data_IF_224727411420
#
_entry.id   IF_224727411420
#
_cell.length_a   1.000
_cell.length_b   1.000
_cell.length_c   1.000
_cell.angle_alpha   90.00
_cell.angle_beta   90.00
_cell.angle_gamma   90.00
#
_symmetry.space_group_name_H-M   'P 1'
#
loop_
_entity.id
_entity.type
_entity.pdbx_description
1 polymer ?
#
# COMPACT_ATOMS: atom_id res chain seq x y z
N UNK A 1 7.09 -1.94 32.56
CA UNK A 1 7.46 -2.49 31.17
C UNK A 1 7.39 -1.53 30.05
N UNK A 2 7.55 -2.05 28.80
CA UNK A 2 7.39 -1.29 27.74
C UNK A 2 6.43 -1.60 26.99
N UNK A 3 5.84 0.13 26.26
CA UNK A 3 4.91 -0.05 25.58
C UNK A 3 5.35 0.51 24.46
N UNK A 4 4.44 0.13 22.94
CA UNK A 4 5.13 0.59 21.57
C UNK A 4 3.76 0.93 21.09
N UNK A 5 4.09 1.93 20.16
CA UNK A 5 3.17 2.70 19.63
C UNK A 5 2.97 1.90 17.83
N UNK A 6 2.04 1.10 17.75
CA UNK A 6 2.04 0.38 16.48
C UNK A 6 1.54 1.06 15.44
N UNK A 7 1.38 1.54 14.55
CA UNK A 7 0.80 2.15 13.63
C UNK A 7 -0.06 1.54 12.30
N UNK A 8 -0.96 0.26 13.17
CA UNK A 8 -1.89 -0.33 12.76
C UNK A 8 -3.04 -0.29 13.96
N UNK A 9 -4.26 -0.66 13.33
CA UNK A 9 -5.39 -1.42 14.26
C UNK A 9 -4.83 -2.99 14.77
N UNK A 10 -4.12 -3.30 15.60
CA UNK A 10 -3.91 -5.04 15.87
C UNK A 10 -4.92 -5.26 16.26
N UNK A 11 -4.74 -6.79 16.12
CA UNK A 11 -4.45 -7.47 15.20
C UNK A 11 -3.60 -7.89 14.10
N UNK A 12 -4.28 -7.17 13.19
CA UNK A 12 -4.34 -6.87 11.68
C UNK A 12 -3.00 -6.07 11.38
N UNK A 13 -2.06 -6.33 10.78
CA UNK A 13 -0.90 -5.50 10.18
C UNK A 13 0.46 -5.34 11.07
N UNK A 14 0.64 -6.59 11.64
CA UNK A 14 1.43 -6.48 12.70
C UNK A 14 3.15 -6.90 11.82
N UNK A 15 4.13 -5.90 12.29
CA UNK A 15 5.38 -6.05 11.67
C UNK A 15 5.52 -4.45 11.01
N UNK A 16 6.57 -4.06 10.18
CA UNK A 16 7.39 -2.94 9.40
C UNK A 16 6.61 -2.01 8.96
N UNK A 17 5.77 -2.13 8.47
CA UNK A 17 5.55 -1.28 7.02
C UNK A 17 3.48 -1.05 7.20
N UNK A 18 3.00 -1.25 8.18
CA UNK A 18 1.52 -0.99 8.69
C UNK A 18 1.14 0.08 7.95
N UNK A 19 1.11 0.96 8.08
CA UNK A 19 0.52 1.90 6.74
C UNK A 19 0.37 1.96 5.45
N UNK A 20 1.69 1.80 4.76
CA UNK A 20 1.47 1.19 3.69
C UNK A 20 0.98 -0.19 3.14
N UNK A 21 0.74 -1.20 4.05
CA UNK A 21 0.27 -2.44 3.28
C UNK A 21 -1.49 -2.07 3.64
N UNK A 22 -1.54 -0.82 4.72
CA UNK A 22 -3.21 -0.72 5.00
C UNK A 22 -3.88 0.17 3.27
N UNK A 23 -3.09 1.18 2.81
CA UNK A 23 -3.48 1.53 1.63
C UNK A 23 -3.20 0.69 0.84
N UNK A 24 -1.89 -0.13 0.79
CA UNK A 24 -1.97 -1.31 -0.91
C UNK A 24 -2.63 -2.56 -0.85
N UNK A 25 -3.92 -2.71 0.29
CA UNK A 25 -4.59 -4.02 0.61
C UNK A 25 -5.62 -3.17 0.47
N UNK A 26 -6.27 -1.86 0.18
CA UNK A 26 -7.10 -1.63 -0.03
C UNK A 26 -8.06 -1.30 1.44
N UNK A 27 -7.37 -1.49 3.07
CA UNK A 27 -8.07 -1.24 3.83
C UNK A 27 -9.25 0.62 3.77
N UNK A 28 -9.92 0.91 4.02
CA UNK A 28 -10.66 2.12 4.51
C UNK A 28 -10.83 2.38 5.40
N UNK A 29 -10.07 1.47 6.53
CA UNK A 29 -9.93 2.31 7.72
C UNK A 29 -8.66 1.56 8.63
N UNK A 30 -7.62 2.40 9.57
CA UNK A 30 -6.76 2.24 9.96
C UNK A 30 -6.50 3.09 11.29
N UNK A 31 -5.16 2.65 11.89
CA UNK A 31 -5.19 3.41 13.22
C UNK A 31 -3.90 3.59 13.79
N UNK A 32 -3.88 3.73 15.28
CA UNK A 32 -2.74 3.48 16.18
C UNK A 32 -2.94 2.59 16.96
N UNK A 33 -2.05 1.40 17.66
CA UNK A 33 -2.28 0.85 18.75
C UNK A 33 -0.62 0.78 19.53
N UNK A 34 -1.52 1.70 21.43
CA UNK A 34 -0.81 1.23 21.77
C UNK A 34 -0.90 0.09 22.87
N UNK A 35 0.47 -0.91 22.61
CA UNK A 35 0.44 -2.57 23.25
C UNK A 35 1.62 -2.59 24.02
N UNK A 36 1.51 -3.41 24.93
CA UNK A 36 2.45 -3.80 25.68
C UNK A 36 3.59 -4.37 24.86
N UNK A 37 4.50 -4.22 24.89
CA UNK A 37 5.55 -5.64 24.27
C UNK A 37 5.31 -6.57 25.09
N UNK A 38 5.80 -7.76 24.61
CA UNK A 38 6.28 -9.06 24.68
C UNK A 38 7.30 -9.83 23.75
N UNK A 39 7.39 -11.07 23.99
CA UNK A 39 8.63 -11.85 23.18
C UNK A 39 8.44 -11.96 21.88
N UNK A 40 6.86 -11.51 21.63
CA UNK A 40 6.57 -11.82 20.22
C UNK A 40 6.43 -10.81 19.05
N UNK A 41 6.62 -10.58 17.28
CA UNK A 41 6.44 -9.46 16.88
C UNK A 41 4.95 -8.99 16.69
N UNK A 42 4.95 -7.74 17.61
CA UNK A 42 3.66 -7.42 17.73
C UNK A 42 2.21 -7.88 18.54
N UNK A 43 2.65 -9.28 19.36
CA UNK A 43 2.05 -9.96 19.61
C UNK A 43 1.32 -9.74 21.48
N UNK A 44 1.70 -8.63 21.73
CA UNK A 44 1.46 -8.26 23.30
C UNK A 44 0.34 -7.72 23.43
N UNK A 45 -0.99 -7.44 24.63
CA UNK A 45 -2.04 -7.12 24.54
C UNK A 45 -1.90 -5.36 24.53
N UNK A 46 -3.03 -5.13 23.47
CA UNK A 46 -4.05 -3.81 23.55
C UNK A 46 -3.83 -3.24 25.08
N UNK A 47 -3.53 -2.04 24.45
CA UNK A 47 -3.60 -1.35 25.69
C UNK A 47 -4.74 0.45 25.74
N UNK A 48 -4.73 0.52 24.58
CA UNK A 48 -5.69 1.53 23.72
C UNK A 48 -5.24 1.60 22.07
N UNK A 49 -6.07 1.88 21.65
CA UNK A 49 -6.58 2.07 20.41
C UNK A 49 -6.79 3.74 19.41
N UNK A 50 -6.93 4.19 18.31
CA UNK A 50 -7.15 5.13 18.00
C UNK A 50 -7.30 4.75 16.74
N UNK A 51 -8.52 5.01 15.46
CA UNK A 51 -8.97 4.75 14.11
C UNK A 51 -9.10 6.24 13.45
N UNK A 52 -8.74 5.95 12.35
CA UNK A 52 -8.94 6.98 11.11
C UNK A 52 -9.19 6.55 10.29
N UNK A 53 -10.32 6.82 9.21
CA UNK A 53 -10.31 6.89 7.70
C UNK A 53 -9.40 7.46 6.85
N UNK A 54 -9.52 6.29 5.85
CA UNK A 54 -8.46 5.94 4.97
C UNK A 54 -8.88 6.67 3.54
N UNK A 55 -8.47 8.30 3.21
CA UNK A 55 -9.37 8.76 1.67
C UNK A 55 -8.79 7.78 0.46
N UNK A 56 -9.53 7.85 -0.37
CA UNK A 56 -9.60 6.78 -1.61
C UNK A 56 -8.19 7.73 -2.16
N UNK A 57 -7.63 8.33 -2.14
CA UNK A 57 -6.10 9.16 -2.65
C UNK A 57 -5.02 8.68 -1.97
N UNK A 58 -5.57 8.46 -0.65
CA UNK A 58 -4.71 8.80 0.52
C UNK A 58 -3.33 7.44 -0.14
N UNK A 59 -1.84 7.89 0.25
CA UNK A 59 -0.76 7.32 -0.41
C UNK A 59 -0.04 6.91 1.24
N UNK A 60 0.73 5.98 1.13
CA UNK A 60 1.33 5.38 2.22
C UNK A 60 1.99 6.46 2.95
N UNK A 61 2.99 6.96 2.23
CA UNK A 61 3.60 8.61 2.68
C UNK A 61 2.84 9.69 3.73
N UNK A 62 1.20 9.80 2.55
CA UNK A 62 0.24 10.95 3.79
C UNK A 62 -0.55 10.54 4.87
N UNK A 63 -0.31 8.60 4.21
CA UNK A 63 -1.28 8.07 5.59
C UNK A 63 -0.42 8.50 6.98
N UNK A 64 1.32 7.69 6.31
CA UNK A 64 2.13 7.82 7.80
C UNK A 64 1.89 8.87 8.57
N UNK A 65 1.94 10.03 7.63
CA UNK A 65 2.15 11.28 8.55
C UNK A 65 0.79 11.89 9.01
N UNK A 66 -0.20 11.58 8.57
CA UNK A 66 -1.46 11.36 10.08
C UNK A 66 -1.57 10.36 11.01
N UNK A 67 -0.78 9.28 10.94
CA UNK A 67 -0.48 8.54 12.31
C UNK A 67 0.15 8.56 13.04
N UNK A 68 1.49 9.67 12.59
CA UNK A 68 2.22 10.07 13.60
C UNK A 68 1.75 10.98 14.69
N UNK A 69 0.57 11.84 14.44
CA UNK A 69 0.12 13.09 15.55
C UNK A 69 -0.77 12.08 16.57
N UNK A 70 -1.64 10.89 15.27
CA UNK A 70 -2.11 10.43 16.49
C UNK A 70 -1.86 9.08 17.13
N UNK A 71 -0.39 8.78 17.00
CA UNK A 71 0.17 7.79 18.02
C UNK A 71 1.06 8.76 18.57
N UNK A 72 1.54 10.27 18.92
CA UNK A 72 1.35 10.93 19.97
C UNK A 72 0.43 11.25 21.12
N UNK A 73 -0.73 11.74 20.38
CA UNK A 73 -2.15 11.54 21.19
C UNK A 73 -2.57 10.47 21.96
N UNK A 74 -1.99 9.66 21.47
CA UNK A 74 -2.90 8.07 22.07
C UNK A 74 -1.77 7.98 22.99
N UNK A 75 -0.51 8.15 22.99
CA UNK A 75 0.68 7.74 23.99
C UNK A 75 0.27 8.61 25.17
N UNK A 76 0.36 9.84 24.99
CA UNK A 76 -0.30 10.87 26.03
C UNK A 76 -1.36 10.44 26.72
N UNK A 77 -2.21 10.01 26.18
CA UNK A 77 -3.83 9.56 26.59
C UNK A 77 -3.18 8.05 27.74
N UNK A 78 -2.62 7.35 26.90
CA UNK A 78 -2.37 6.04 27.58
C UNK A 78 -1.45 6.09 28.79
N UNK A 79 -0.37 7.31 28.96
CA UNK A 79 0.39 7.48 30.04
C UNK A 79 -0.44 7.90 31.17
N UNK A 80 -1.01 8.91 31.02
CA UNK A 80 -2.14 9.49 31.79
C UNK A 80 -3.37 8.30 32.63
N UNK A 81 -3.91 7.50 31.48
CA UNK A 81 -4.54 6.16 32.28
C UNK A 81 -3.37 5.30 33.00
N UNK A 82 -2.14 4.54 32.75
CA UNK A 82 -1.56 4.70 33.73
C UNK A 82 -1.07 4.66 34.56
N UNK A 83 -0.95 5.95 34.84
CA UNK A 83 -0.63 6.83 35.70
C UNK A 83 -1.49 6.72 37.36
N UNK A 84 -2.81 6.29 36.86
CA UNK A 84 -3.64 6.53 37.40
C UNK A 84 -4.09 5.39 37.44
N UNK A 85 -3.47 3.95 37.18
CA UNK A 85 -3.50 2.75 37.41
C UNK A 85 -5.03 2.26 36.68
N UNK A 86 -5.38 2.73 35.43
CA UNK A 86 -6.71 2.90 34.97
C UNK A 86 -6.67 2.12 33.27
N UNK A 87 -5.05 1.91 32.76
CA UNK A 87 -5.10 1.56 31.45
C UNK A 87 -5.40 0.21 31.41
N UNK A 88 -6.29 -0.18 30.30
CA UNK A 88 -7.07 -1.51 30.45
C UNK A 88 -5.57 -2.20 29.49
N UNK A 89 -5.98 -3.89 29.65
CA UNK A 89 -5.50 -4.53 29.31
C UNK A 89 -6.16 -5.92 28.68
N UNK A 90 -6.14 -6.36 27.24
CA UNK A 90 -6.77 -6.68 26.03
C UNK A 90 -6.02 -7.58 25.09
N UNK A 91 -6.17 -9.08 25.80
CA UNK A 91 -5.27 -9.77 24.99
C UNK A 91 -5.49 -10.05 23.45
N UNK A 92 -5.15 -10.09 22.81
CA UNK A 92 -5.26 -9.48 20.99
C UNK A 92 -5.84 -10.73 20.80
N UNK A 93 -6.60 -11.32 19.88
CA UNK A 93 -7.31 -12.58 18.99
C UNK A 93 -5.98 -12.75 17.75
N UNK A 94 -5.11 -13.77 18.34
CA UNK A 94 -4.45 -14.22 16.93
C UNK A 94 -5.09 -15.13 15.73
N UNK A 95 -6.14 -15.12 16.23
CA UNK A 95 -6.70 -15.75 14.92
C UNK A 95 -7.19 -14.75 13.68
N UNK A 96 -7.11 -13.93 13.67
CA UNK A 96 -7.31 -12.48 12.86
C UNK A 96 -5.98 -11.41 12.63
N UNK A 97 -4.66 -12.20 13.12
CA UNK A 97 -3.43 -11.57 12.86
C UNK A 97 -3.05 -11.76 11.58
N UNK A 98 -2.92 -10.40 10.98
CA UNK A 98 -2.42 -10.29 9.53
C UNK A 98 -0.99 -9.70 9.39
N UNK A 99 0.26 -9.86 8.41
CA UNK A 99 1.46 -9.40 8.82
C UNK A 99 2.02 -8.37 7.44
N UNK A 100 2.44 -7.09 7.93
CA UNK A 100 2.88 -6.17 7.10
C UNK A 100 4.60 -6.36 7.56
N UNK A 101 4.88 -6.81 6.22
CA UNK A 101 6.01 -6.95 6.43
C UNK A 101 7.08 -6.18 5.87
N UNK A 102 8.60 -5.66 5.77
CA UNK A 102 9.19 -4.86 5.55
C UNK A 102 9.17 -5.05 4.23
N UNK A 103 9.00 -3.66 3.83
CA UNK A 103 8.43 -3.57 1.99
C UNK A 103 9.85 -3.71 1.09
N UNK A 104 10.06 -4.31 0.35
CA UNK A 104 11.19 -5.04 -1.11
C UNK A 104 10.84 -4.00 -1.99
N UNK A 105 11.90 -4.24 -2.98
CA UNK A 105 11.63 -3.54 -4.33
C UNK A 105 10.60 -4.82 -5.11
N UNK A 106 10.87 -5.89 -5.01
CA UNK A 106 9.62 -6.46 -5.49
C UNK A 106 7.99 -6.35 -5.05
N UNK A 107 7.89 -5.78 -3.90
CA UNK A 107 6.66 -5.57 -3.44
C UNK A 107 5.85 -4.86 -4.53
N UNK A 108 6.84 -3.64 -4.72
CA UNK A 108 6.72 -2.63 -6.33
C UNK A 108 6.08 -3.27 -7.86
N UNK A 109 6.41 -4.67 -7.65
CA UNK A 109 6.32 -5.16 -9.15
C UNK A 109 4.80 -5.54 -9.33
N UNK A 110 4.49 -5.10 -10.57
CA UNK A 110 2.93 -4.60 -11.25
C UNK A 110 3.02 -6.32 -11.28
N UNK A 111 1.57 -7.26 -10.60
CA UNK A 111 1.14 -8.38 -10.62
C UNK A 111 0.27 -8.10 -11.44
N UNK A 112 0.03 -8.16 -13.47
CA UNK A 112 -0.95 -7.88 -13.86
C UNK A 112 -2.48 -8.96 -13.76
N UNK A 113 -2.74 -9.94 -12.73
CA UNK A 113 -3.39 -10.62 -12.70
C UNK A 113 -4.27 -10.37 -11.76
N UNK A 114 -3.56 -9.13 -10.93
CA UNK A 114 -4.75 -8.03 -10.26
C UNK A 114 -6.02 -7.39 -10.85
N UNK A 115 -6.85 -7.06 -10.19
CA UNK A 115 -7.88 -6.16 -10.75
C UNK A 115 -6.99 -4.58 -10.40
N UNK A 116 -7.54 -3.59 -11.61
CA UNK A 116 -6.86 -2.70 -11.70
C UNK A 116 -7.06 -2.16 -10.46
N UNK A 117 -7.98 -1.80 -9.71
CA UNK A 117 -8.35 -1.00 -8.27
C UNK A 117 -7.01 -1.90 -7.44
N UNK A 118 -6.91 -3.00 -7.48
CA UNK A 118 -5.74 -3.40 -6.71
C UNK A 118 -4.05 -2.56 -6.62
N UNK A 119 -4.08 -3.06 -8.17
CA UNK A 119 -2.73 -2.64 -8.85
C UNK A 119 -2.67 -0.84 -8.60
N UNK A 120 -3.88 0.22 -8.73
CA UNK A 120 -3.86 1.43 -8.20
C UNK A 120 -4.03 1.52 -6.48
N UNK A 121 -4.20 0.63 -5.58
CA UNK A 121 -4.20 0.67 -4.39
C UNK A 121 -2.65 0.68 -3.94
N UNK A 122 -1.86 -0.18 -3.91
CA UNK A 122 -0.77 -0.81 -4.22
C UNK A 122 0.48 0.13 -4.91
N UNK A 123 0.25 0.82 -5.67
CA UNK A 123 0.87 2.06 -5.94
C UNK A 123 0.74 2.80 -5.34
N UNK A 124 -0.36 3.40 -4.41
CA UNK A 124 -0.42 4.45 -3.56
C UNK A 124 0.01 3.97 -1.96
N UNK A 125 -0.11 3.07 -2.51
CA UNK A 125 0.39 2.09 -0.71
C UNK A 125 1.81 2.42 -0.82
N UNK A 126 2.53 1.90 -1.96
CA UNK A 126 4.10 1.99 -1.79
C UNK A 126 4.66 3.09 -2.77
N UNK A 127 3.79 4.42 -2.90
CA UNK A 127 4.49 5.80 -2.98
C UNK A 127 5.15 6.33 -1.48
N UNK A 128 6.29 6.58 -2.07
CA UNK A 128 7.34 6.93 -2.50
C UNK A 128 7.62 5.70 -2.73
N UNK A 129 7.82 4.40 -2.08
CA UNK A 129 8.90 3.42 -2.32
C UNK A 129 8.35 2.46 -1.89
N UNK A 130 8.21 1.30 -2.35
CA UNK A 130 8.83 0.82 -3.83
C UNK A 130 8.30 1.53 -5.01
N UNK A 131 7.15 1.97 -5.07
CA UNK A 131 6.57 2.48 -6.12
C UNK A 131 5.43 1.21 -7.19
N UNK A 132 5.33 1.50 -8.09
CA UNK A 132 4.81 0.48 -9.41
C UNK A 132 5.58 0.25 -10.18
N UNK A 133 6.04 -0.45 -10.30
CA UNK A 133 6.78 -1.06 -11.54
C UNK A 133 6.73 -2.00 -12.80
N UNK A 134 6.75 -1.99 -14.05
CA UNK A 134 6.40 -3.39 -15.09
C UNK A 134 8.34 -3.26 -15.62
N UNK A 135 8.26 -4.39 -16.48
CA UNK A 135 9.03 -4.65 -17.44
C UNK A 135 8.41 -4.49 -18.55
N UNK A 136 8.94 -4.00 -19.53
CA UNK A 136 8.71 -3.83 -21.22
C UNK A 136 9.59 -4.34 -22.12
N UNK A 137 10.43 -4.99 -22.97
CA UNK A 137 11.22 -5.39 -23.67
C UNK A 137 12.45 -5.48 -22.89
N UNK A 138 12.51 -6.15 -21.63
CA UNK A 138 13.05 -6.33 -20.87
C UNK A 138 13.62 -4.82 -19.70
N UNK A 139 13.43 -3.70 -20.03
CA UNK A 139 13.68 -2.66 -19.69
C UNK A 139 12.65 -2.20 -18.41
N UNK A 140 12.69 -2.25 -17.51
CA UNK A 140 12.01 -0.97 -16.38
C UNK A 140 11.09 -0.15 -16.63
N UNK A 141 9.85 -0.24 -16.46
CA UNK A 141 9.03 1.30 -16.39
C UNK A 141 8.40 1.16 -15.32
N UNK A 142 8.21 2.19 -14.63
CA UNK A 142 8.12 2.84 -13.40
C UNK A 142 6.62 3.08 -13.86
N UNK A 143 5.74 3.43 -13.10
CA UNK A 143 4.63 3.45 -12.92
C UNK A 143 4.08 4.98 -12.25
N UNK A 144 3.65 5.97 -12.74
CA UNK A 144 3.73 6.97 -11.54
C UNK A 144 2.45 7.33 -11.53
N UNK A 145 1.68 7.71 -12.35
CA UNK A 145 0.14 7.47 -11.94
C UNK A 145 -0.72 6.56 -12.98
N UNK A 146 -1.88 6.04 -12.85
CA UNK A 146 -2.75 5.69 -13.58
C UNK A 146 -4.39 5.49 -12.84
N UNK A 147 -5.07 5.32 -13.66
CA UNK A 147 -6.29 4.70 -13.45
C UNK A 147 -7.19 3.55 -13.85
N UNK A 148 -7.99 2.77 -12.83
CA UNK A 148 -8.66 1.80 -12.84
C UNK A 148 -9.95 2.21 -14.10
N UNK A 149 -9.84 1.37 -14.81
CA UNK A 149 -10.73 0.84 -16.44
C UNK A 149 -11.80 -0.23 -16.85
N UNK A 150 -12.62 0.12 -17.44
CA UNK A 150 -13.10 -1.58 -17.36
C UNK A 150 -12.33 -1.92 -18.70
N UNK A 151 -11.82 -2.97 -19.29
CA UNK A 151 -10.93 -3.36 -20.48
C UNK A 151 -10.99 -5.13 -20.68
N UNK A 152 -11.17 -5.47 -21.07
CA UNK A 152 -10.66 -7.01 -21.41
C UNK A 152 -9.50 -7.84 -22.54
N UNK A 153 -8.90 -8.47 -21.92
CA UNK A 153 -7.33 -8.99 -22.87
C UNK A 153 -7.27 -10.02 -21.84
N UNK A 154 -5.86 -10.41 -22.21
CA UNK A 154 -4.68 -11.11 -21.09
C UNK A 154 -4.66 -10.35 -20.27
N UNK A 155 -3.96 -10.47 -19.13
CA UNK A 155 -3.16 -10.19 -18.06
C UNK A 155 -1.62 -9.38 -18.48
N UNK A 156 -1.00 -8.22 -18.70
CA UNK A 156 -0.70 -7.22 -18.81
C UNK A 156 -0.21 -6.99 -21.02
N UNK A 157 -0.92 -7.60 -20.96
CA UNK A 157 -1.80 -6.78 -22.89
C UNK A 157 -2.10 -5.33 -22.43
N UNK A 158 -1.11 -5.04 -23.52
CA UNK A 158 -1.75 -3.22 -23.69
C UNK A 158 -2.74 -3.42 -25.07
N UNK A 159 -3.92 -2.94 -24.04
CA UNK A 159 -4.79 -2.65 -25.18
C UNK A 159 -5.04 -1.35 -26.20
N UNK A 160 -6.01 -0.75 -26.87
CA UNK A 160 -6.02 0.33 -27.39
C UNK A 160 -5.63 1.62 -26.28
N UNK A 161 -4.57 2.63 -26.68
CA UNK A 161 -4.63 3.71 -26.05
C UNK A 161 -3.58 3.20 -24.81
N UNK A 162 -3.75 4.16 -23.63
CA UNK A 162 -2.77 3.59 -22.71
C UNK A 162 -3.06 2.46 -21.78
N UNK A 163 -4.27 1.89 -21.90
CA UNK A 163 -4.59 0.88 -21.11
C UNK A 163 -4.35 -0.67 -21.05
N UNK A 164 -3.52 -1.00 -20.01
CA UNK A 164 -3.12 -2.62 -19.76
C UNK A 164 -4.30 -3.24 -19.19
N UNK A 165 -4.70 -4.45 -19.76
CA UNK A 165 -5.39 -5.36 -19.60
C UNK A 165 -4.91 -6.03 -17.81
N UNK A 166 -5.82 -6.34 -17.03
CA UNK A 166 -5.74 -7.01 -15.63
C UNK A 166 -6.43 -8.08 -15.94
N UNK A 167 -6.76 -8.69 -14.47
CA UNK A 167 -8.07 -9.17 -14.25
C UNK A 167 -8.98 -9.08 -14.67
N UNK A 168 -9.89 -10.11 -15.14
CA UNK A 168 -10.97 -9.98 -16.40
C UNK A 168 -11.94 -8.77 -15.97
N UNK A 169 -12.57 -8.44 -16.47
CA UNK A 169 -12.99 -7.06 -16.98
C UNK A 169 -12.55 -5.75 -16.62
N UNK A 170 -10.96 -6.12 -16.29
CA UNK A 170 -10.73 -4.19 -15.62
C UNK A 170 -9.39 -4.43 -16.25
N UNK A 171 -9.18 -2.62 -16.54
CA UNK A 171 -7.59 -2.85 -17.51
C UNK A 171 -6.84 -1.42 -16.63
N UNK A 172 -5.66 -1.29 -16.59
CA UNK A 172 -5.35 0.16 -15.72
C UNK A 172 -4.86 0.87 -16.75
N UNK A 173 -4.87 1.99 -16.51
CA UNK A 173 -4.65 3.17 -17.59
C UNK A 173 -3.77 4.02 -17.48
N UNK A 174 -2.33 3.64 -17.94
CA UNK A 174 -1.55 4.40 -17.50
C UNK A 174 -1.46 6.04 -18.22
N UNK A 175 -1.58 6.61 -17.29
CA UNK A 175 -1.35 8.15 -17.19
C UNK A 175 0.17 9.25 -17.11
N UNK A 176 1.03 9.04 -16.20
CA UNK A 176 2.22 8.83 -16.33
C UNK A 176 3.32 7.82 -15.82
N UNK A 177 4.63 7.77 -16.84
CA UNK A 177 5.61 6.41 -16.51
C UNK A 177 6.67 7.57 -16.64
N UNK A 178 7.40 6.44 -16.20
CA UNK A 178 8.76 6.66 -16.03
C UNK A 178 9.79 5.78 -16.57
N UNK A 179 10.50 5.27 -17.81
CA UNK A 179 11.16 4.54 -18.46
C UNK A 179 12.11 4.78 -18.01
N UNK A 180 13.49 3.16 -18.01
CA UNK A 180 14.50 3.33 -17.69
C UNK A 180 15.36 4.54 -18.14
N UNK A 181 16.18 5.02 -16.73
CA UNK A 181 17.23 5.98 -17.71
C UNK A 181 16.49 7.72 -18.13
N UNK A 182 15.68 7.40 -18.07
CA UNK A 182 14.47 8.83 -18.43
C UNK A 182 13.67 9.03 -17.21
N UNK A 183 13.19 11.11 -17.81
CA UNK A 183 12.28 11.77 -16.72
C UNK A 183 10.99 10.57 -17.30
N UNK A 184 10.14 11.45 -15.80
CA UNK A 184 8.68 11.25 -16.02
C UNK A 184 7.88 11.67 -17.17
N UNK A 185 7.17 11.25 -18.23
CA UNK A 185 6.79 11.89 -19.17
C UNK A 185 4.63 11.12 -18.80
N UNK A 186 4.09 11.71 -19.54
CA UNK A 186 2.78 10.63 -20.15
C UNK A 186 3.24 9.83 -20.94
N UNK A 187 2.26 8.81 -20.34
CA UNK A 187 2.43 7.48 -21.11
C UNK A 187 1.94 7.59 -22.49
N UNK A 188 1.13 8.55 -23.16
CA UNK A 188 0.93 8.49 -24.92
C UNK A 188 2.16 8.87 -25.30
N UNK A 189 2.78 9.69 -24.46
CA UNK A 189 3.98 10.01 -25.73
C UNK A 189 5.32 9.07 -25.33
N UNK A 190 5.13 8.25 -24.00
CA UNK A 190 5.86 7.39 -24.22
C UNK A 190 5.61 6.32 -24.99
N UNK A 191 4.66 5.09 -25.23
CA UNK A 191 4.21 4.50 -26.29
C UNK A 191 4.56 5.13 -27.42
N UNK A 192 4.27 6.69 -28.16
CA UNK A 192 4.46 6.97 -29.47
C UNK A 192 5.63 6.95 -29.84
N UNK A 193 6.83 6.96 -29.06
CA UNK A 193 8.18 6.96 -28.69
C UNK A 193 8.92 5.02 -28.76
N UNK A 194 8.39 4.67 -27.81
CA UNK A 194 8.14 3.03 -28.32
C UNK A 194 7.56 2.43 -29.33
N UNK A 195 6.95 3.14 -30.12
CA UNK A 195 6.09 2.13 -30.76
C UNK A 195 5.44 1.09 -30.95
N UNK A 196 5.18 0.84 -29.22
CA UNK A 196 4.68 -0.19 -28.87
C UNK A 196 3.02 -0.63 -29.93
N UNK A 197 2.03 -0.99 -29.60
CA UNK A 197 1.06 -1.61 -30.56
C UNK A 197 0.20 -2.72 -29.38
N UNK A 198 -1.09 -2.28 -29.83
CA UNK A 198 -2.21 -3.07 -28.44
C UNK A 198 -1.60 -4.39 -29.37
N UNK A 199 -1.76 -5.68 -28.10
CA UNK A 199 -1.38 -7.11 -28.05
C UNK A 199 0.07 -7.33 -27.38
N UNK A 200 0.71 -5.83 -27.31
CA UNK A 200 2.12 -6.19 -26.81
C UNK A 200 1.88 -6.31 -25.15
N UNK A 201 2.87 -7.63 -24.88
CA UNK A 201 2.69 -7.36 -23.45
C UNK A 201 3.67 -6.75 -22.49
N UNK A 202 3.38 -6.31 -21.42
CA UNK A 202 3.80 -5.88 -20.30
C UNK A 202 3.92 -6.82 -19.17
N UNK A 203 5.42 -6.81 -18.81
CA UNK A 203 5.77 -7.27 -17.10
C UNK A 203 6.36 -8.82 -18.01
N UNK A 204 7.19 -9.01 -19.05
CA UNK A 204 7.92 -10.02 -19.22
C UNK A 204 9.52 -9.55 -18.83
#
# INVERSE_FOLDING_TARGET
GCLNVHASLLPELRGAAPAQWAVARGYRETGVTIMQMDEGLDTGDIRLQRGLSIADDETGESLLRKLAPLGADALTQALALLAQGRLPRVPQDHSKATLAPLLSREDGRVDWTRTAEELDARRRGFTPWPGAWTTVDGAVLKIQSARPVAGSGAPGELLAGTAVACAPGTAWELVEVQPEGKRRMPAAAWLQGARLKPGHRLGT
#
